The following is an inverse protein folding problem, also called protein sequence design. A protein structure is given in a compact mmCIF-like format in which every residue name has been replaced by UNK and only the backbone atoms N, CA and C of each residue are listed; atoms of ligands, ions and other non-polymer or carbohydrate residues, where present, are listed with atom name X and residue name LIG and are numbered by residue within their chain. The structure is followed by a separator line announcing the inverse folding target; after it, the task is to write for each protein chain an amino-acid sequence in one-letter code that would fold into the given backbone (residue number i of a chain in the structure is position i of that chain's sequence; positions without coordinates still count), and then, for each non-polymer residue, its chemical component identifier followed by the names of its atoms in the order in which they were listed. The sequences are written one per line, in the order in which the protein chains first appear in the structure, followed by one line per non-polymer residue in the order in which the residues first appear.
data_IF_934262039595
#
_entry.id   IF_934262039595
#
_cell.length_a   1.000
_cell.length_b   1.000
_cell.length_c   1.000
_cell.angle_alpha   90.00
_cell.angle_beta   90.00
_cell.angle_gamma   90.00
#
_symmetry.space_group_name_H-M   'P 1'
#
loop_
_entity.id
_entity.type
_entity.pdbx_description
1 polymer ?
#
# COMPACT_ATOMS: atom_id res chain seq x y z
N UNK A 1 -6.98 -8.34 -36.71
CA UNK A 1 -6.64 -9.14 -35.56
C UNK A 1 -5.02 -9.02 -34.95
N UNK A 2 -4.67 -8.74 -35.86
CA UNK A 2 -2.91 -8.62 -35.96
C UNK A 2 -2.84 -7.42 -34.85
N UNK A 3 -3.38 -6.36 -35.00
CA UNK A 3 -3.05 -4.86 -33.99
C UNK A 3 -3.29 -5.54 -33.04
N UNK A 4 -4.17 -6.15 -32.69
CA UNK A 4 -4.95 -6.06 -31.09
C UNK A 4 -3.81 -7.13 -30.48
N UNK A 5 -3.22 -7.46 -30.82
CA UNK A 5 -2.45 -8.63 -30.23
C UNK A 5 -0.96 -8.09 -30.27
N UNK A 6 -0.75 -7.12 -31.39
CA UNK A 6 0.61 -6.42 -30.80
C UNK A 6 0.28 -5.17 -29.73
N UNK A 7 -1.23 -4.94 -29.70
CA UNK A 7 -1.10 -3.81 -28.31
C UNK A 7 -1.64 -4.66 -27.29
N UNK A 8 -1.47 -5.51 -26.97
CA UNK A 8 -1.74 -6.28 -25.80
C UNK A 8 -0.37 -6.48 -25.67
N UNK A 9 0.06 -7.02 -26.34
CA UNK A 9 2.16 -7.42 -26.03
C UNK A 9 2.60 -6.62 -25.68
N UNK A 10 2.60 -4.96 -25.77
CA UNK A 10 3.08 -3.93 -25.47
C UNK A 10 2.81 -3.87 -24.14
N UNK A 11 1.23 -3.62 -24.05
CA UNK A 11 0.78 -3.34 -22.61
C UNK A 11 1.36 -4.21 -21.58
N UNK A 12 1.44 -5.67 -21.67
CA UNK A 12 1.76 -6.52 -20.93
C UNK A 12 3.08 -6.44 -20.68
N UNK A 13 4.23 -5.79 -22.03
CA UNK A 13 5.57 -5.66 -21.32
C UNK A 13 5.56 -4.74 -20.57
N UNK A 14 4.86 -3.46 -21.18
CA UNK A 14 4.88 -2.17 -19.88
C UNK A 14 4.34 -2.26 -18.22
N UNK A 15 3.43 -3.48 -18.28
CA UNK A 15 3.06 -3.80 -16.82
C UNK A 15 4.07 -4.59 -16.28
N UNK A 16 4.93 -5.24 -17.08
CA UNK A 16 5.86 -6.31 -16.62
C UNK A 16 6.97 -5.05 -15.89
N UNK A 17 7.54 -4.50 -16.70
CA UNK A 17 8.62 -2.83 -16.50
C UNK A 17 7.54 -2.25 -15.44
N UNK A 18 6.40 -1.92 -15.13
CA UNK A 18 5.81 -0.99 -14.13
C UNK A 18 5.58 -1.93 -12.88
N UNK A 19 6.50 -2.94 -12.79
CA UNK A 19 5.76 -3.89 -11.62
C UNK A 19 6.11 -3.57 -10.60
N UNK A 20 7.53 -3.15 -10.21
CA UNK A 20 8.19 -2.87 -9.49
C UNK A 20 6.99 -1.67 -8.45
N UNK A 21 6.52 -0.63 -9.48
CA UNK A 21 6.06 0.28 -8.91
C UNK A 21 4.79 0.01 -8.56
N UNK A 22 3.94 -0.99 -9.10
CA UNK A 22 2.70 -1.67 -9.00
C UNK A 22 2.86 -2.40 -7.53
N UNK A 23 3.84 -3.26 -7.49
CA UNK A 23 4.24 -3.85 -6.02
C UNK A 23 4.12 -2.92 -4.85
N UNK A 24 5.08 -1.68 -5.06
CA UNK A 24 4.75 -0.60 -4.04
C UNK A 24 3.43 0.39 -3.68
N UNK A 25 2.96 0.29 -5.13
CA UNK A 25 1.47 0.76 -4.62
C UNK A 25 0.87 0.14 -3.70
N UNK A 26 0.72 -1.64 -3.99
CA UNK A 26 -0.46 -2.33 -3.13
C UNK A 26 0.55 -2.42 -1.55
N UNK A 27 2.37 -2.19 -1.33
CA UNK A 27 2.42 -2.12 0.17
C UNK A 27 1.72 -0.87 0.74
N UNK A 28 1.83 0.28 0.05
CA UNK A 28 1.24 1.72 0.60
C UNK A 28 -0.03 1.23 0.92
N UNK A 29 -1.39 0.41 0.01
CA UNK A 29 -2.50 0.11 -0.01
C UNK A 29 -2.71 -0.36 1.20
N UNK A 30 -1.53 -1.76 1.48
CA UNK A 30 -1.89 -2.10 2.88
C UNK A 30 -1.48 -1.69 3.96
N UNK A 31 -0.07 -0.14 4.27
CA UNK A 31 0.33 0.26 5.34
C UNK A 31 -1.13 1.14 5.54
N UNK A 32 -2.15 1.64 4.04
CA UNK A 32 -2.78 2.87 4.72
C UNK A 32 -4.10 1.92 5.35
N UNK A 33 -4.65 0.72 4.84
CA UNK A 33 -5.59 -0.07 5.13
C UNK A 33 -5.14 -0.84 6.54
N UNK A 34 -3.81 -1.03 7.05
CA UNK A 34 -3.70 -1.73 8.35
C UNK A 34 -3.77 -0.95 9.75
N UNK A 35 -4.46 -0.14 9.72
CA UNK A 35 -5.23 0.21 11.41
C UNK A 35 -6.44 0.16 11.21
N UNK A 36 -7.29 0.29 10.30
CA UNK A 36 -8.47 -0.47 9.99
C UNK A 36 -8.55 -2.24 10.59
N UNK A 37 -7.72 -2.91 9.58
CA UNK A 37 -7.35 -3.99 9.84
C UNK A 37 -7.34 -4.52 11.25
N UNK A 38 -6.15 -3.62 11.86
CA UNK A 38 -6.02 -4.30 12.93
C UNK A 38 -6.74 -4.02 14.53
N UNK A 39 -7.98 -2.38 13.76
CA UNK A 39 -9.42 -2.70 14.49
C UNK A 39 -10.25 -3.61 14.47
N UNK A 40 -10.47 -4.17 13.24
CA UNK A 40 -11.48 -5.31 13.34
C UNK A 40 -11.08 -6.48 13.47
N UNK A 41 -9.60 -6.92 13.92
CA UNK A 41 -9.02 -7.88 14.36
C UNK A 41 -9.29 -7.78 15.85
N UNK A 42 -8.69 -6.24 16.76
CA UNK A 42 -9.25 -6.26 18.37
C UNK A 42 -10.58 -6.33 18.68
N UNK A 43 -11.17 -6.18 17.87
CA UNK A 43 -12.96 -6.06 17.92
C UNK A 43 -13.54 -7.30 17.61
N UNK A 44 -12.91 -8.25 17.13
CA UNK A 44 -13.33 -10.03 16.73
C UNK A 44 -12.82 -10.46 18.00
N UNK A 45 -11.86 -9.86 19.02
CA UNK A 45 -10.88 -10.41 20.07
C UNK A 45 -12.13 -10.37 21.45
N UNK A 46 -13.10 -9.29 21.49
CA UNK A 46 -13.41 -8.85 22.30
C UNK A 46 -13.31 -7.59 23.05
N UNK A 47 -12.19 -6.82 22.68
CA UNK A 47 -11.12 -5.48 23.28
C UNK A 47 -12.32 -4.51 22.87
N UNK A 48 -12.03 -3.71 24.30
CA UNK A 48 -13.00 -2.27 24.23
C UNK A 48 -12.80 -1.55 22.81
N UNK A 49 -13.60 -0.83 22.95
CA UNK A 49 -13.50 0.61 22.29
C UNK A 49 -12.37 1.57 22.41
N UNK A 50 -11.67 1.82 23.37
CA UNK A 50 -10.78 2.96 23.89
C UNK A 50 -9.25 1.55 23.54
N UNK A 51 -9.07 0.71 24.01
CA UNK A 51 -8.04 -0.11 23.52
C UNK A 51 -8.16 0.00 22.21
N UNK A 52 -8.70 -0.52 21.19
CA UNK A 52 -8.81 -0.50 19.80
C UNK A 52 -8.15 0.85 19.13
N UNK A 53 -9.10 1.94 19.54
CA UNK A 53 -8.91 3.13 19.17
C UNK A 53 -7.12 3.40 19.61
N UNK A 54 -7.12 3.14 20.99
CA UNK A 54 -5.37 3.97 21.01
C UNK A 54 -4.22 2.88 20.11
N UNK A 55 -4.46 1.25 19.95
CA UNK A 55 -3.80 0.75 18.86
C UNK A 55 -3.69 1.16 17.35
N UNK A 56 -4.86 1.39 16.98
CA UNK A 56 -5.33 1.82 16.04
C UNK A 56 -4.48 2.69 15.46
N UNK A 57 -4.21 3.97 16.49
CA UNK A 57 -3.74 5.04 16.18
C UNK A 57 -2.13 5.04 16.60
N UNK A 58 -1.75 3.97 16.58
CA UNK A 58 -0.29 3.36 16.99
C UNK A 58 -0.46 2.76 15.78
N UNK A 59 -0.38 2.24 15.41
CA UNK A 59 -0.65 1.26 14.08
C UNK A 59 -0.80 2.60 13.01
N UNK A 60 -1.86 3.19 12.48
CA UNK A 60 -1.58 4.07 11.81
C UNK A 60 -0.51 5.08 11.47
N UNK A 61 0.23 5.42 13.34
CA UNK A 61 1.11 6.48 13.37
C UNK A 61 2.45 5.64 12.37
N UNK A 62 2.85 4.54 13.07
CA UNK A 62 4.01 3.88 12.62
C UNK A 62 4.35 3.01 10.90
N UNK A 63 2.77 3.25 10.19
CA UNK A 63 2.23 3.12 8.88
C UNK A 63 2.53 4.35 7.92
N UNK A 64 2.13 4.97 8.48
CA UNK A 64 2.39 6.91 8.16
C UNK A 64 4.16 7.08 8.13
N UNK A 65 4.67 6.63 9.25
CA UNK A 65 6.17 6.78 9.10
C UNK A 65 6.42 5.56 8.27
N UNK A 66 6.27 4.96 8.36
CA UNK A 66 6.95 3.60 6.72
C UNK A 66 6.56 4.61 5.54
N UNK A 67 4.71 4.97 5.43
CA UNK A 67 5.00 5.64 4.04
C UNK A 67 5.88 6.46 3.85
N UNK A 68 6.41 7.56 4.50
CA UNK A 68 7.13 8.73 4.28
C UNK A 68 8.39 8.40 4.03
N UNK A 69 8.89 7.33 4.44
CA UNK A 69 10.51 6.69 4.27
C UNK A 69 10.16 6.04 2.94
N UNK A 70 9.57 4.91 2.45
CA UNK A 70 8.97 4.69 1.25
C UNK A 70 9.00 5.78 0.06
N UNK A 71 8.27 6.79 0.41
CA UNK A 71 8.33 7.98 -0.69
C UNK A 71 8.70 9.11 -0.94
N UNK A 72 9.97 9.05 0.39
CA UNK A 72 10.93 9.64 0.35
C UNK A 72 11.86 9.50 -0.85
N UNK A 73 12.00 8.58 -1.34
CA UNK A 73 12.98 7.69 -2.04
C UNK A 73 12.70 8.54 -3.49
N UNK A 74 11.03 8.69 -3.91
CA UNK A 74 10.33 9.09 -4.96
C UNK A 74 10.64 10.65 -4.99
N UNK A 75 10.53 11.19 -3.52
CA UNK A 75 10.30 12.43 -3.97
C UNK A 75 11.88 13.47 -3.49
N UNK A 76 13.04 12.54 -3.11
CA UNK A 76 14.37 12.37 -3.86
C UNK A 76 14.45 12.35 -5.67
N UNK A 77 13.66 12.92 -6.24
CA UNK A 77 13.92 13.31 -7.63
C UNK A 77 15.75 13.78 -8.17
N UNK A 78 16.54 12.92 -9.01
CA UNK A 78 17.64 13.23 -9.36
C UNK A 78 17.74 14.64 -9.63
N UNK A 79 18.83 15.84 -9.37
CA UNK A 79 19.03 16.66 -10.10
C UNK A 79 20.35 16.31 -10.72
#
# INVERSE_FOLDING_TARGET
MSSVVSWVKKEIVYIKNSFIEIVKGVIFFILASSGFGASILLRYLGYNGTVIASLGLIVECISLFLCYFLLRKYLKSKD
#
